data_IF_186598975807
#
_entry.id   IF_186598975807
#
_cell.length_a   1.000
_cell.length_b   1.000
_cell.length_c   1.000
_cell.angle_alpha   90.00
_cell.angle_beta   90.00
_cell.angle_gamma   90.00
#
_symmetry.space_group_name_H-M   'P 1'
#
loop_
_entity.id
_entity.type
_entity.pdbx_description
1 polymer ?
#
# COMPACT_ATOMS: atom_id res chain seq x y z
N UNK A 1 7.19 14.88 -11.25
CA UNK A 1 5.99 14.61 -10.37
C UNK A 1 6.14 13.54 -10.03
N UNK A 2 5.20 12.95 -8.72
CA UNK A 2 4.67 11.93 -8.17
C UNK A 2 3.16 11.76 -8.18
N UNK A 3 3.09 10.68 -8.30
CA UNK A 3 1.27 10.17 -8.20
C UNK A 3 1.23 9.65 -7.36
N UNK A 4 0.18 10.12 -6.36
CA UNK A 4 -0.53 9.14 -5.20
C UNK A 4 -0.91 7.83 -5.69
N UNK A 5 -0.41 6.60 -5.32
CA UNK A 5 -1.10 5.41 -5.41
C UNK A 5 -1.81 4.92 -4.43
N UNK A 6 -3.45 4.87 -4.64
CA UNK A 6 -4.57 4.42 -3.62
C UNK A 6 -5.01 3.18 -3.48
N UNK A 7 -4.62 1.89 -3.07
CA UNK A 7 -5.09 0.64 -2.62
C UNK A 7 -6.30 0.86 -1.84
N UNK A 8 -7.74 0.42 -2.32
CA UNK A 8 -9.01 0.63 -1.89
C UNK A 8 -8.68 -0.35 -0.72
N UNK A 9 -9.65 -0.68 0.25
CA UNK A 9 -10.19 -1.91 0.95
C UNK A 9 -9.95 -2.84 -0.03
N UNK A 10 -9.10 -3.88 0.02
CA UNK A 10 -8.62 -5.05 -0.09
C UNK A 10 -9.16 -6.43 0.51
N UNK A 11 -9.70 -7.42 0.63
CA UNK A 11 -9.71 -8.72 0.46
C UNK A 11 -8.54 -10.02 0.69
N UNK A 12 -7.92 -9.56 -0.35
CA UNK A 12 -6.81 -10.02 -1.10
C UNK A 12 -5.65 -10.35 -0.20
N UNK A 13 -5.55 -11.67 0.16
CA UNK A 13 -4.28 -12.08 0.99
C UNK A 13 -3.09 -11.61 0.33
N UNK A 14 -3.00 -11.86 -1.10
CA UNK A 14 -1.53 -11.20 -0.91
C UNK A 14 -1.12 -10.13 -0.62
N UNK A 15 -1.87 -8.64 -0.55
CA UNK A 15 -1.71 -7.54 0.26
C UNK A 15 -1.72 -7.45 1.56
N UNK A 16 -0.47 -7.10 1.91
CA UNK A 16 -0.48 -7.04 3.74
C UNK A 16 -1.45 -6.10 4.42
N UNK A 17 -1.50 -4.98 4.14
CA UNK A 17 -2.46 -3.79 4.36
C UNK A 17 -3.58 -4.11 3.52
N UNK A 18 -4.65 -3.38 3.72
CA UNK A 18 -5.83 -3.56 3.71
C UNK A 18 -6.11 -2.61 2.51
N UNK A 19 -5.39 -1.23 2.84
CA UNK A 19 -5.47 -0.01 2.29
C UNK A 19 -3.94 0.63 2.48
N UNK A 20 -3.52 1.09 1.37
CA UNK A 20 -2.21 1.78 1.57
C UNK A 20 -2.70 3.36 0.54
N UNK A 21 -1.59 4.08 0.78
CA UNK A 21 -1.60 5.85 0.27
C UNK A 21 -0.31 5.58 0.19
N UNK A 22 0.35 5.88 -1.19
CA UNK A 22 1.69 5.96 -1.46
C UNK A 22 2.11 6.87 -2.57
N UNK A 23 3.46 7.57 -2.82
CA UNK A 23 3.74 8.34 -3.38
C UNK A 23 5.00 7.98 -4.77
N UNK A 24 4.50 7.97 -5.77
CA UNK A 24 5.40 6.97 -6.83
C UNK A 24 6.03 7.80 -7.92
N UNK A 25 6.82 8.31 -8.27
CA UNK A 25 7.26 9.26 -9.72
C UNK A 25 7.38 8.35 -11.15
N UNK A 26 7.01 8.73 -12.16
CA UNK A 26 6.93 7.56 -13.46
C UNK A 26 8.07 6.72 -13.51
N UNK A 27 9.33 7.77 -13.00
CA UNK A 27 10.93 7.06 -13.25
C UNK A 27 10.88 5.46 -12.15
N UNK A 28 10.19 5.82 -11.45
CA UNK A 28 9.79 3.98 -10.40
C UNK A 28 9.11 3.39 -11.08
N UNK A 29 8.32 3.94 -11.77
CA UNK A 29 7.66 2.77 -12.38
C UNK A 29 8.08 2.55 -13.41
N UNK A 30 8.83 2.59 -14.18
CA UNK A 30 9.74 2.49 -15.64
C UNK A 30 10.37 1.42 -15.22
N UNK A 31 11.32 1.49 -13.52
CA UNK A 31 12.03 0.63 -12.07
C UNK A 31 11.58 -0.51 -12.16
N UNK A 32 10.55 -0.37 -11.64
CA UNK A 32 9.13 -1.27 -11.09
C UNK A 32 8.74 -2.06 -12.69
N UNK A 33 8.86 -1.95 -13.74
CA UNK A 33 8.14 -2.48 -14.61
C UNK A 33 9.64 -3.43 -14.76
N UNK A 34 10.36 -3.18 -15.07
CA UNK A 34 11.89 -3.49 -15.55
C UNK A 34 12.25 -4.63 -14.55
N UNK A 35 11.64 -4.66 -13.34
CA UNK A 35 12.44 -5.52 -12.41
C UNK A 35 11.29 -6.62 -12.17
N UNK A 36 10.10 -5.96 -12.85
CA UNK A 36 8.83 -7.59 -12.95
C UNK A 36 9.08 -8.44 -14.53
N UNK A 37 9.41 -7.59 -15.70
CA UNK A 37 9.83 -8.43 -16.43
C UNK A 37 11.11 -9.00 -16.81
N UNK A 38 11.79 -8.91 -15.76
CA UNK A 38 13.40 -9.76 -15.70
C UNK A 38 13.07 -11.25 -14.87
N UNK A 39 11.96 -10.74 -13.72
CA UNK A 39 10.76 -12.25 -13.00
C UNK A 39 10.19 -12.23 -13.54
N UNK A 40 9.30 -12.85 -14.61
CA UNK A 40 8.30 -13.28 -15.58
C UNK A 40 8.59 -12.97 -16.81
N UNK A 41 9.57 -13.54 -17.06
CA UNK A 41 10.09 -13.56 -19.12
C UNK A 41 9.04 -14.42 -19.97
N UNK A 42 8.11 -15.13 -19.23
CA UNK A 42 6.88 -15.46 -20.07
C UNK A 42 5.48 -14.68 -20.14
N UNK A 43 5.44 -13.51 -19.28
CA UNK A 43 4.69 -12.52 -19.31
C UNK A 43 4.71 -11.27 -20.01
N UNK A 44 3.81 -11.48 -20.82
CA UNK A 44 4.02 -9.74 -21.95
C UNK A 44 3.50 -8.57 -20.69
N UNK A 45 4.19 -7.69 -20.04
CA UNK A 45 3.68 -6.85 -18.97
C UNK A 45 3.35 -5.62 -19.85
N UNK A 46 2.20 -5.09 -19.64
CA UNK A 46 1.67 -3.60 -19.95
C UNK A 46 2.53 -2.96 -20.19
N UNK A 47 2.43 -1.62 -21.27
CA UNK A 47 2.92 -0.84 -21.92
C UNK A 47 3.00 0.06 -20.68
N UNK A 48 3.61 1.42 -20.21
CA UNK A 48 3.61 1.96 -19.43
C UNK A 48 3.69 3.34 -20.67
N UNK A 49 2.97 4.60 -19.96
CA UNK A 49 3.04 5.32 -20.93
C UNK A 49 4.14 6.26 -21.42
N UNK A 50 4.11 6.57 -23.24
CA UNK A 50 5.60 7.14 -23.46
C UNK A 50 6.33 8.00 -22.70
N UNK A 51 7.69 8.44 -22.23
CA UNK A 51 8.34 9.10 -21.53
C UNK A 51 7.93 10.15 -22.73
N UNK A 52 7.73 11.07 -22.02
CA UNK A 52 7.28 12.27 -22.97
C UNK A 52 8.66 13.26 -22.45
N UNK A 53 9.46 13.97 -23.04
CA UNK A 53 11.07 15.07 -22.34
C UNK A 53 9.80 15.99 -22.69
N UNK A 54 8.91 16.69 -23.22
CA UNK A 54 8.45 18.23 -23.11
C UNK A 54 6.90 17.89 -22.66
N UNK A 55 6.97 16.50 -21.46
CA UNK A 55 6.00 16.75 -20.62
C UNK A 55 5.59 18.20 -19.95
N UNK A 56 4.45 18.73 -19.13
CA UNK A 56 4.13 19.75 -18.22
C UNK A 56 2.78 19.71 -17.60
N UNK A 57 3.25 19.85 -16.48
CA UNK A 57 2.19 20.12 -15.57
C UNK A 57 0.74 20.55 -15.84
N UNK A 58 1.39 21.92 -16.58
CA UNK A 58 0.16 22.60 -16.93
C UNK A 58 -0.61 22.26 -17.80
N UNK A 59 0.03 21.31 -18.33
CA UNK A 59 -1.12 20.58 -19.67
C UNK A 59 -1.89 19.41 -18.70
N UNK A 60 -3.51 19.65 -18.55
CA UNK A 60 -4.24 18.96 -17.65
C UNK A 60 -4.12 17.59 -18.69
N UNK A 61 -4.46 17.61 -20.06
CA UNK A 61 -4.26 16.61 -20.72
C UNK A 61 -3.55 15.37 -20.70
N UNK A 62 -2.48 15.99 -20.94
CA UNK A 62 -0.95 15.35 -20.77
C UNK A 62 -0.86 14.63 -19.44
N UNK A 63 -1.50 15.33 -18.04
CA UNK A 63 -1.10 14.76 -17.17
C UNK A 63 -2.38 13.70 -16.92
N UNK A 64 -3.31 13.55 -17.45
CA UNK A 64 -4.90 13.08 -17.04
C UNK A 64 -4.19 11.49 -17.83
N UNK A 65 -3.43 11.69 -19.22
CA UNK A 65 -3.35 10.66 -19.78
C UNK A 65 -2.59 10.04 -19.40
N UNK A 66 -0.86 10.72 -18.72
CA UNK A 66 -0.14 10.09 -17.76
C UNK A 66 -0.87 8.91 -17.16
N UNK A 67 -1.67 9.60 -15.71
CA UNK A 67 -2.36 9.15 -15.29
C UNK A 67 -3.37 7.58 -15.63
N UNK A 68 -3.80 7.96 -16.57
CA UNK A 68 -4.85 6.46 -17.00
C UNK A 68 -3.63 5.56 -17.50
N UNK A 69 -2.97 6.02 -18.35
CA UNK A 69 -1.67 4.50 -18.47
C UNK A 69 -1.19 4.10 -17.31
N UNK A 70 -0.73 5.01 -16.34
CA UNK A 70 -0.27 4.40 -14.95
C UNK A 70 -0.87 3.56 -14.47
N UNK A 71 -2.85 3.86 -13.88
CA UNK A 71 -3.71 2.90 -13.52
C UNK A 71 -3.90 1.34 -14.54
N UNK A 72 -3.92 1.70 -15.42
CA UNK A 72 -4.02 0.64 -16.28
C UNK A 72 -2.81 -0.33 -16.33
N UNK A 73 -1.58 0.48 -16.32
CA UNK A 73 -0.50 -1.03 -16.31
C UNK A 73 -0.56 -1.21 -14.75
N UNK A 74 -1.06 -0.70 -13.35
CA UNK A 74 -1.25 -0.82 -12.11
C UNK A 74 -2.47 -2.30 -12.37
N UNK A 75 -3.29 -1.95 -13.13
CA UNK A 75 -4.61 -2.86 -12.66
C UNK A 75 -4.56 -3.89 -13.71
N UNK A 76 -3.71 -4.49 -14.52
CA UNK A 76 -2.98 -5.19 -15.09
C UNK A 76 -2.18 -6.02 -14.48
N UNK A 77 -1.14 -5.34 -13.55
CA UNK A 77 0.06 -5.79 -12.79
C UNK A 77 -0.47 -6.49 -11.79
N UNK A 78 -1.94 -6.01 -10.75
CA UNK A 78 -2.08 -6.67 -10.25
C UNK A 78 -3.68 -8.26 -10.16
N UNK A 79 -3.80 -7.79 -11.71
CA UNK A 79 -4.75 -9.05 -11.85
C UNK A 79 -4.04 -10.27 -12.23
N UNK A 80 -2.72 -10.02 -12.47
CA UNK A 80 -1.66 -10.93 -12.75
C UNK A 80 -0.75 -11.98 -11.57
N UNK A 81 -1.54 -12.86 -11.00
CA UNK A 81 -1.25 -13.38 -10.03
C UNK A 81 0.29 -13.87 -9.81
N UNK A 82 1.26 -14.08 -10.80
CA UNK A 82 2.61 -14.62 -10.91
C UNK A 82 3.36 -13.28 -10.46
N UNK A 83 2.81 -11.71 -11.02
CA UNK A 83 3.69 -10.47 -10.56
C UNK A 83 3.50 -10.59 -9.22
N UNK A 84 2.12 -10.53 -8.86
CA UNK A 84 2.12 -10.65 -7.36
C UNK A 84 2.76 -11.51 -6.29
N UNK A 85 3.58 -12.26 -6.88
CA UNK A 85 4.83 -12.71 -6.00
C UNK A 85 5.92 -12.14 -5.53
N UNK A 86 6.39 -11.23 -6.88
CA UNK A 86 7.20 -10.25 -6.38
C UNK A 86 7.05 -9.50 -4.85
N UNK A 87 8.46 -9.53 -4.24
CA UNK A 87 8.11 -8.27 -2.99
C UNK A 87 8.13 -7.46 -3.50
N UNK A 88 9.31 -6.81 -4.50
CA UNK A 88 9.12 -5.34 -4.69
C UNK A 88 8.11 -4.54 -5.83
N UNK A 89 6.85 -5.21 -6.29
CA UNK A 89 6.05 -4.59 -5.88
C UNK A 89 4.86 -4.31 -4.63
N UNK A 90 4.88 -5.47 -3.50
CA UNK A 90 4.12 -4.84 -2.83
C UNK A 90 5.47 -4.03 -1.37
N UNK A 91 6.45 -3.84 -1.74
CA UNK A 91 7.28 -3.25 -1.04
C UNK A 91 6.97 -1.35 -1.88
N UNK A 92 6.33 -1.43 -3.29
CA UNK A 92 6.33 -0.32 -4.39
C UNK A 92 5.10 0.23 -4.16
N UNK A 93 3.96 -0.35 -3.69
CA UNK A 93 2.65 -0.32 -3.14
C UNK A 93 2.18 -0.07 -2.01
N UNK A 94 2.99 -0.62 -1.17
CA UNK A 94 2.61 -0.29 0.29
C UNK A 94 3.81 0.12 1.06
N UNK A 95 4.48 0.34 1.23
CA UNK A 95 5.62 1.16 1.82
C UNK A 95 6.13 2.74 0.74
N UNK A 96 6.94 3.41 1.92
CA UNK A 96 7.27 4.51 1.24
C UNK A 96 9.00 4.73 0.64
N UNK A 97 9.37 3.01 1.16
CA UNK A 97 10.76 3.21 0.79
C UNK A 97 11.12 3.75 -0.78
N UNK A 98 12.54 4.06 -0.87
CA UNK A 98 13.19 4.31 -1.98
C UNK A 98 13.40 3.49 -3.17
N UNK A 99 13.47 3.20 -4.35
CA UNK A 99 13.39 2.01 -5.53
C UNK A 99 15.17 1.20 -4.64
N UNK A 100 16.52 1.94 -4.51
CA UNK A 100 17.20 1.48 -3.95
C UNK A 100 16.93 0.63 -2.63
N UNK A 101 16.10 0.87 -1.59
CA UNK A 101 15.75 0.37 -0.75
C UNK A 101 14.76 -0.84 -0.77
N UNK A 102 13.74 -1.24 -1.79
CA UNK A 102 13.04 -1.53 -2.26
C UNK A 102 13.94 -3.02 -2.80
N UNK A 103 15.14 -2.74 -3.36
CA UNK A 103 15.43 -3.31 -4.45
C UNK A 103 16.83 -4.55 -3.42
N UNK A 104 17.46 -3.47 -2.44
CA UNK A 104 17.88 -4.18 -0.99
C UNK A 104 17.20 -4.97 -0.07
N UNK A 105 15.60 -4.41 -0.03
CA UNK A 105 15.24 -5.50 0.89
C UNK A 105 14.43 -6.61 0.41
N UNK A 106 14.06 -6.80 -1.22
CA UNK A 106 13.99 -7.96 -1.97
C UNK A 106 14.59 -8.97 -1.92
N UNK A 107 15.89 -8.58 -1.84
CA UNK A 107 17.31 -9.48 -2.04
C UNK A 107 18.00 -9.81 -0.22
N UNK A 108 17.06 -9.55 0.65
CA UNK A 108 17.66 -9.91 1.84
C UNK A 108 18.88 -9.23 2.55
N UNK A 109 19.22 -7.44 2.07
CA UNK A 109 20.18 -7.17 2.37
C UNK A 109 19.80 -5.58 3.33
N UNK A 110 18.54 -5.93 3.54
CA UNK A 110 18.56 -4.56 4.94
C UNK A 110 18.36 -5.27 6.10
N UNK A 111 18.23 -4.76 6.72
CA UNK A 111 17.36 -5.12 8.54
C UNK A 111 16.55 -5.66 9.10
N UNK A 112 15.81 -5.37 8.43
CA UNK A 112 13.79 -5.39 8.54
C UNK A 112 13.60 -6.11 6.93
N UNK A 113 12.51 -6.96 7.01
CA UNK A 113 11.83 -7.98 6.42
C UNK A 113 11.07 -7.06 5.70
N UNK A 114 10.32 -7.25 4.27
CA UNK A 114 9.24 -7.48 3.68
C UNK A 114 7.85 -6.74 4.03
N UNK A 115 7.36 -7.56 5.10
CA UNK A 115 6.30 -6.89 5.88
C UNK A 115 6.83 -5.95 6.99
N UNK A 116 7.96 -6.14 7.32
CA UNK A 116 8.32 -5.12 8.48
C UNK A 116 8.42 -3.59 7.94
N UNK A 117 8.92 -3.67 7.07
CA UNK A 117 9.07 -2.30 5.76
C UNK A 117 7.31 -1.79 5.62
N UNK A 118 6.41 -2.85 4.93
CA UNK A 118 5.28 -2.68 4.76
C UNK A 118 4.47 -2.09 6.24
N UNK A 119 4.38 -2.65 7.15
CA UNK A 119 4.15 -2.48 8.62
C UNK A 119 4.18 -1.33 9.25
N UNK A 120 5.71 -0.60 8.74
CA UNK A 120 5.89 0.69 9.36
C UNK A 120 5.98 1.79 8.61
N UNK A 121 5.78 1.53 7.05
CA UNK A 121 5.39 2.77 6.47
C UNK A 121 3.99 3.10 6.93
N UNK A 122 3.65 4.49 6.59
CA UNK A 122 2.46 5.53 6.91
C UNK A 122 1.67 5.60 5.84
N UNK A 123 0.44 5.35 6.21
CA UNK A 123 -0.67 5.54 5.31
C UNK A 123 -0.88 6.80 5.18
N UNK A 124 -0.51 8.05 4.67
CA UNK A 124 -1.10 9.55 4.75
C UNK A 124 -2.08 9.60 4.63
N UNK A 125 -2.98 8.82 4.62
CA UNK A 125 -4.81 8.78 3.82
C UNK A 125 -6.25 8.94 4.79
N UNK A 126 -5.33 9.54 5.54
CA UNK A 126 -5.74 10.16 7.43
C UNK A 126 -5.38 11.01 7.92
N UNK A 127 -5.66 12.54 7.77
CA UNK A 127 -5.24 13.76 8.18
C UNK A 127 -6.31 14.65 7.38
N UNK A 128 -7.94 14.80 7.35
CA UNK A 128 -9.01 15.86 7.57
C UNK A 128 -10.07 15.56 8.80
N UNK A 129 -9.33 16.61 9.69
CA UNK A 129 -10.21 17.43 10.83
C UNK A 129 -11.39 16.41 11.40
N UNK A 130 -10.90 15.57 12.72
CA UNK A 130 -12.22 15.81 13.89
C UNK A 130 -12.03 17.36 14.43
N UNK A 131 -13.09 18.30 14.06
CA UNK A 131 -12.95 19.64 14.66
C UNK A 131 -14.52 19.32 15.09
N UNK A 132 -14.55 20.07 17.01
CA UNK A 132 -15.24 19.97 18.19
C UNK A 132 -15.82 18.28 18.58
N UNK A 133 -15.49 18.10 20.15
CA UNK A 133 -15.39 19.37 20.74
C UNK A 133 -14.70 18.93 22.26
N UNK A 134 -13.98 19.42 23.23
CA UNK A 134 -13.54 19.58 24.24
C UNK A 134 -14.45 18.82 25.63
N UNK A 135 -14.20 17.94 25.94
CA UNK A 135 -14.92 17.80 27.34
C UNK A 135 -13.45 16.90 28.00
N UNK A 136 -12.84 17.95 28.60
CA UNK A 136 -12.16 17.90 30.05
C UNK A 136 -13.17 16.00 30.88
N UNK A 137 -12.48 15.23 31.24
CA UNK A 137 -12.97 14.86 32.54
C UNK A 137 -11.69 14.23 33.08
N UNK A 138 -11.55 15.15 33.58
CA UNK A 138 -10.57 14.18 35.41
C UNK A 138 -10.91 12.93 35.67
N UNK A 139 -9.87 12.27 35.58
CA UNK A 139 -10.24 10.63 36.46
C UNK A 139 -9.32 10.12 37.42
N UNK A 140 -9.56 10.94 38.63
CA UNK A 140 -9.04 10.67 39.71
C UNK A 140 -8.38 9.07 40.00
N UNK A 141 -7.29 8.65 40.42
CA UNK A 141 -7.31 7.62 41.18
C UNK A 141 -7.65 7.19 42.26
N UNK A 142 -8.47 6.44 42.58
CA UNK A 142 -8.17 5.24 44.16
C UNK A 142 -8.61 4.29 43.97
N UNK A 143 -7.48 3.43 44.24
CA UNK A 143 -7.02 1.98 44.98
C UNK A 143 -7.92 1.50 45.69
N UNK A 144 -8.56 -0.45 45.68
CA UNK A 144 -8.75 -0.73 46.63
C UNK A 144 -9.03 -2.26 45.97
N UNK A 145 -8.60 -3.25 46.71
CA UNK A 145 -8.49 -4.49 46.41
C UNK A 145 -9.34 -5.32 46.81
N UNK A 146 -10.04 -6.77 46.14
CA UNK A 146 -10.87 -7.23 46.08
C UNK A 146 -9.83 -8.67 45.61
N UNK A 147 -9.84 -9.83 46.79
CA UNK A 147 -9.49 -10.85 46.55
C UNK A 147 -10.70 -12.05 46.19
N UNK A 148 -10.13 -13.44 45.55
CA UNK A 148 -10.61 -14.37 45.22
C UNK A 148 -10.31 -15.63 44.30
N UNK A 149 -10.33 -16.35 45.04
CA UNK A 149 -9.82 -18.23 44.38
C UNK A 149 -10.86 -18.28 43.37
N UNK A 150 -10.78 -19.60 42.56
CA UNK A 150 -10.03 -20.71 42.50
C UNK A 150 -9.98 -21.57 41.15
N UNK A 151 -9.27 -22.46 40.56
CA UNK A 151 -9.09 -23.91 39.74
C UNK A 151 -10.02 -23.64 38.67
N UNK A 152 -10.30 -24.17 37.09
CA UNK A 152 -9.43 -25.50 37.03
C UNK A 152 -9.26 -26.02 35.62
N UNK A 153 -8.71 -26.61 35.09
CA UNK A 153 -8.09 -27.02 33.98
C UNK A 153 -9.09 -27.96 33.08
N UNK A 154 -8.98 -27.67 31.89
CA UNK A 154 -9.07 -28.80 30.70
C UNK A 154 -8.46 -28.37 29.56
N UNK A 155 -7.92 -29.31 28.72
CA UNK A 155 -7.48 -29.40 27.39
C UNK A 155 -8.65 -29.53 26.53
N UNK A 156 -8.80 -29.06 25.49
CA UNK A 156 -9.87 -29.62 24.25
C UNK A 156 -9.42 -28.86 23.30
N UNK A 157 -8.63 -29.40 21.89
CA UNK A 157 -8.55 -29.12 20.54
C UNK A 157 -10.03 -29.62 19.99
N UNK A 158 -10.73 -28.12 19.28
CA UNK A 158 -10.99 -28.48 17.80
C UNK A 158 -11.12 -27.02 17.25
N UNK A 159 -11.22 -27.03 15.94
CA UNK A 159 -10.32 -26.78 14.78
C UNK A 159 -11.00 -25.43 14.16
N UNK A 160 -9.95 -24.33 13.95
CA UNK A 160 -10.80 -22.95 13.18
C UNK A 160 -11.36 -23.40 11.83
N UNK A 161 -11.99 -22.98 11.57
CA UNK A 161 -13.27 -22.98 10.77
C UNK A 161 -12.24 -21.75 9.73
N UNK A 162 -12.13 -22.62 8.64
CA UNK A 162 -11.63 -21.98 6.92
C UNK A 162 -12.52 -21.40 6.37
N UNK A 163 -13.28 -19.99 6.62
CA UNK A 163 -13.76 -19.34 5.61
C UNK A 163 -13.04 -19.32 4.70
N UNK A 164 -13.51 -19.79 3.50
CA UNK A 164 -13.01 -19.41 1.92
C UNK A 164 -14.48 -17.85 1.90
N UNK A 165 -13.92 -17.34 1.84
CA UNK A 165 -14.71 -16.02 1.13
C UNK A 165 -14.33 -15.60 -0.21
N UNK A 166 -14.73 -16.53 -1.57
CA UNK A 166 -15.11 -16.33 -2.45
C UNK A 166 -15.98 -14.85 -2.47
N UNK A 167 -15.11 -14.06 -2.59
CA UNK A 167 -15.57 -12.83 -3.57
C UNK A 167 -14.57 -11.95 -3.64
N UNK A 168 -14.51 -12.43 -5.21
CA UNK A 168 -13.95 -11.34 -5.97
C UNK A 168 -13.79 -9.91 -6.23
N UNK A 169 -12.98 -9.18 -5.40
CA UNK A 169 -13.11 -7.81 -5.36
C UNK A 169 -12.35 -7.50 -6.97
N UNK A 170 -13.05 -7.00 -7.66
CA UNK A 170 -13.12 -6.85 -8.78
C UNK A 170 -12.55 -5.23 -8.99
N UNK A 171 -12.09 -4.68 -7.78
CA UNK A 171 -11.57 -3.24 -7.60
C UNK A 171 -10.62 -3.30 -6.50
N UNK A 172 -9.50 -3.86 -6.90
CA UNK A 172 -8.16 -4.19 -5.96
C UNK A 172 -7.68 -2.69 -6.01
N UNK A 173 -7.78 -1.36 -6.97
CA UNK A 173 -6.96 -0.33 -6.83
C UNK A 173 -8.31 0.52 -6.66
N UNK A 174 -7.74 1.32 -5.48
CA UNK A 174 -8.86 2.29 -4.74
C UNK A 174 -8.55 3.73 -5.84
N UNK A 175 -7.28 4.15 -6.54
CA UNK A 175 -7.44 5.36 -7.63
C UNK A 175 -6.04 5.42 -7.70
N UNK A 176 -5.50 6.40 -8.80
CA UNK A 176 -4.34 7.27 -8.71
C UNK A 176 -4.68 8.69 -9.16
N UNK A 177 -4.22 9.44 -8.05
CA UNK A 177 -3.87 11.15 -8.18
C UNK A 177 -3.23 11.70 -8.25
N UNK A 178 -3.18 13.01 -8.52
CA UNK A 178 -1.82 13.91 -8.35
C UNK A 178 -1.58 14.17 -7.09
N UNK A 179 -0.25 14.43 -6.68
CA UNK A 179 0.03 14.53 -5.09
C UNK A 179 -0.29 16.24 -5.43
N UNK A 180 -0.88 16.65 -3.98
CA UNK A 180 -0.94 18.11 -3.67
C UNK A 180 0.33 18.85 -3.36
N UNK A 181 0.56 20.00 -4.49
CA UNK A 181 1.33 21.08 -4.46
C UNK A 181 1.27 21.60 -2.93
N UNK A 182 2.55 21.78 -1.87
CA UNK A 182 2.65 22.45 -0.89
C UNK A 182 2.09 24.03 -1.30
N UNK A 183 1.39 24.08 -0.40
CA UNK A 183 0.33 25.42 -0.75
C UNK A 183 1.50 26.55 -0.19
N UNK A 184 3.00 27.35 -1.41
CA UNK A 184 3.29 28.05 -1.09
C UNK A 184 2.65 29.42 -0.41
N UNK A 185 3.04 29.26 1.01
CA UNK A 185 2.49 30.80 1.46
C UNK A 185 3.14 31.98 1.13
N UNK A 186 2.48 32.90 0.59
CA UNK A 186 2.91 33.69 0.02
C UNK A 186 2.75 35.02 1.77
#
# INVERSE_FOLDING_TARGET
MCFMISLGKTNSMCFRKKTSCVRRRYSEFVWLRHCLEQNALIIVLPKLPPRNPFFSLSNTEQVMQRMKGLQEFLESVVQTPLLLSDSRLHLFLQSDLSITKIDRCAQGKTRYTVAEAIQRSRCDCMNQSEDKVSSDSDCESTSSSGLGHSVDISVRESPLPFLESSHGDKHLFGSLSECPTPLTKA
#
